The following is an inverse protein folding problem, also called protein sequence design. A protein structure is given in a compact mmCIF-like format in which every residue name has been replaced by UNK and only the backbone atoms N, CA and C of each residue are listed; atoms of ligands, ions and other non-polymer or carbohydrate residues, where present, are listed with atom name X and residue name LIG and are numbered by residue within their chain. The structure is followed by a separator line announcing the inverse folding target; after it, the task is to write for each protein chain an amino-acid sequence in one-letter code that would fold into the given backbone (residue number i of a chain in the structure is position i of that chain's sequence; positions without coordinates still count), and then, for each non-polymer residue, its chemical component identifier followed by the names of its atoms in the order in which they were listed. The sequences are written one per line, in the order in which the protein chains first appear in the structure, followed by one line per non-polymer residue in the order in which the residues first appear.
data_IF_535381728602
#
_entry.id   IF_535381728602
#
_cell.length_a   1.000
_cell.length_b   1.000
_cell.length_c   1.000
_cell.angle_alpha   90.00
_cell.angle_beta   90.00
_cell.angle_gamma   90.00
#
_symmetry.space_group_name_H-M   'P 1'
#
loop_
_entity.id
_entity.type
_entity.pdbx_description
1 polymer ?
#
# COMPACT_ATOMS: atom_id res chain seq x y z
N UNK A 1 -49.58 -11.30 13.55
CA UNK A 1 -48.14 -12.05 13.93
C UNK A 1 -47.77 -11.81 11.98
N UNK A 2 -48.84 -12.24 11.23
CA UNK A 2 -48.25 -11.53 9.85
C UNK A 2 -47.79 -10.62 9.22
N UNK A 3 -47.86 -9.21 9.99
CA UNK A 3 -47.13 -8.26 9.00
C UNK A 3 -45.68 -8.20 9.37
N UNK A 4 -45.28 -8.55 10.38
CA UNK A 4 -43.85 -8.76 11.11
C UNK A 4 -42.96 -9.48 10.29
N UNK A 5 -43.40 -10.53 9.74
CA UNK A 5 -42.52 -11.39 9.16
C UNK A 5 -42.50 -10.49 7.95
N UNK A 6 -43.26 -10.22 7.05
CA UNK A 6 -43.22 -9.41 5.61
C UNK A 6 -42.30 -8.19 5.79
N UNK A 7 -42.39 -7.50 6.64
CA UNK A 7 -41.15 -6.28 7.02
C UNK A 7 -40.07 -6.93 7.63
N UNK A 8 -39.86 -7.50 8.23
CA UNK A 8 -38.36 -8.43 8.30
C UNK A 8 -37.75 -9.03 7.08
N UNK A 9 -38.38 -9.53 6.16
CA UNK A 9 -37.93 -10.20 5.23
C UNK A 9 -37.41 -8.86 4.07
N UNK A 10 -38.90 -7.84 3.82
CA UNK A 10 -38.00 -6.61 3.35
C UNK A 10 -36.85 -5.74 3.72
N UNK A 11 -36.69 -5.57 5.29
CA UNK A 11 -35.50 -5.47 5.70
C UNK A 11 -34.28 -5.95 5.65
N UNK A 12 -34.21 -7.80 5.70
CA UNK A 12 -33.29 -8.59 5.37
C UNK A 12 -32.88 -8.09 3.62
N UNK A 13 -34.30 -8.02 3.06
CA UNK A 13 -33.57 -7.71 1.86
C UNK A 13 -32.85 -6.42 1.24
N UNK A 14 -32.99 -5.51 2.28
CA UNK A 14 -32.64 -4.14 2.14
C UNK A 14 -31.14 -3.98 3.20
N UNK A 15 -31.16 -4.89 3.62
CA UNK A 15 -29.95 -4.79 4.72
C UNK A 15 -28.94 -6.00 4.17
N UNK A 16 -29.30 -7.21 3.35
CA UNK A 16 -28.11 -7.92 1.98
C UNK A 16 -28.31 -6.89 1.69
N UNK A 17 -27.08 -6.22 1.18
CA UNK A 17 -27.08 -5.25 0.42
C UNK A 17 -26.86 -5.98 -0.83
N UNK A 18 -27.10 -4.96 -1.89
CA UNK A 18 -27.18 -5.01 -3.47
C UNK A 18 -25.47 -5.57 -4.01
N UNK A 19 -26.09 -6.46 -3.95
CA UNK A 19 -24.76 -7.19 -4.82
C UNK A 19 -24.54 -6.63 -6.07
N UNK A 20 -23.41 -5.76 -5.62
CA UNK A 20 -22.65 -4.94 -6.30
C UNK A 20 -22.01 -5.90 -7.71
N UNK A 21 -22.45 -5.66 -8.67
CA UNK A 21 -21.93 -6.46 -10.32
C UNK A 21 -20.79 -6.60 -10.26
N UNK A 22 -20.08 -8.04 -10.14
CA UNK A 22 -18.55 -8.14 -9.45
C UNK A 22 -17.96 -7.41 -11.07
N UNK A 23 -18.34 -6.93 -11.81
CA UNK A 23 -18.37 -6.29 -13.39
C UNK A 23 -17.80 -4.62 -12.61
N UNK A 24 -17.90 -4.31 -11.66
CA UNK A 24 -17.92 -3.06 -11.09
C UNK A 24 -16.90 -2.90 -10.43
N UNK A 25 -16.24 -4.67 -9.36
CA UNK A 25 -15.32 -4.63 -8.29
C UNK A 25 -13.80 -4.39 -9.57
N UNK A 26 -13.50 -3.02 -10.29
CA UNK A 26 -12.07 -3.20 -11.11
C UNK A 26 -11.34 -2.53 -10.00
N UNK A 27 -10.06 -2.69 -10.70
CA UNK A 27 -8.90 -1.62 -9.58
C UNK A 27 -8.47 -1.51 -11.10
N UNK A 28 -8.90 -0.06 -11.21
CA UNK A 28 -8.16 0.72 -12.29
C UNK A 28 -7.39 1.62 -12.68
N UNK A 29 -6.72 2.08 -10.86
CA UNK A 29 -5.82 2.65 -10.55
C UNK A 29 -4.77 3.03 -9.00
N UNK A 30 -3.52 2.18 -9.28
CA UNK A 30 -2.68 2.68 -7.91
C UNK A 30 -1.75 3.76 -8.18
N UNK A 31 -1.91 4.74 -7.37
CA UNK A 31 -1.05 5.46 -7.21
C UNK A 31 -0.66 5.87 -5.61
N UNK A 32 0.60 5.92 -5.71
CA UNK A 32 1.28 6.42 -4.57
C UNK A 32 2.21 7.41 -4.05
N UNK A 33 2.52 8.05 -3.17
CA UNK A 33 3.43 9.31 -2.95
C UNK A 33 4.50 9.12 -2.35
N UNK A 34 5.70 8.92 -3.00
CA UNK A 34 7.11 8.70 -1.98
C UNK A 34 8.22 9.77 -2.51
N UNK A 35 8.85 9.86 -1.01
CA UNK A 35 10.64 10.06 -1.22
C UNK A 35 11.22 9.38 -0.62
N UNK A 36 12.25 9.82 -0.55
CA UNK A 36 13.71 8.38 -0.71
C UNK A 36 15.25 9.47 -0.12
N UNK A 37 15.51 8.91 1.00
CA UNK A 37 16.93 8.97 1.21
C UNK A 37 17.74 8.20 -0.15
N UNK A 38 18.61 8.99 -1.13
CA UNK A 38 19.35 7.66 -1.97
C UNK A 38 20.93 7.81 -1.34
N UNK A 39 21.55 6.44 -1.41
CA UNK A 39 22.88 6.03 -0.98
C UNK A 39 23.60 4.85 -2.15
N UNK A 40 24.51 5.19 -2.70
CA UNK A 40 24.84 4.82 -3.97
C UNK A 40 23.78 4.85 -5.18
N UNK A 41 22.85 5.26 -4.91
CA UNK A 41 21.61 5.05 -6.17
C UNK A 41 20.11 5.28 -5.28
N UNK A 42 19.05 5.36 -6.25
CA UNK A 42 18.03 5.34 -5.51
C UNK A 42 17.48 4.14 -5.25
N UNK A 43 16.97 3.78 -4.23
CA UNK A 43 15.91 2.54 -3.63
C UNK A 43 14.61 2.61 -4.69
N UNK A 44 14.74 1.32 -4.69
CA UNK A 44 13.25 0.57 -5.59
C UNK A 44 12.07 0.45 -5.14
N UNK A 45 11.07 0.48 -5.59
CA UNK A 45 9.78 0.04 -4.45
C UNK A 45 8.98 -0.79 -5.48
N UNK A 46 8.96 -1.98 -5.85
CA UNK A 46 7.90 -2.77 -6.37
C UNK A 46 6.66 -2.89 -6.13
N UNK A 47 5.97 -2.67 -6.89
CA UNK A 47 4.20 -2.95 -6.59
C UNK A 47 3.19 -4.21 -7.07
N UNK A 48 3.41 -5.13 -6.06
CA UNK A 48 2.33 -5.93 -6.16
C UNK A 48 0.74 -6.52 -6.03
N UNK A 49 0.16 -6.86 -6.65
CA UNK A 49 -1.44 -7.23 -6.89
C UNK A 49 -1.47 -8.69 -7.20
N UNK A 50 -2.20 -8.88 -5.79
CA UNK A 50 -2.40 -10.78 -5.82
C UNK A 50 -1.54 -11.28 -5.97
N UNK A 51 -0.13 -10.87 -5.50
CA UNK A 51 1.39 -11.60 -5.99
C UNK A 51 2.22 -11.44 -7.31
N UNK A 52 1.41 -10.45 -8.24
CA UNK A 52 1.56 -10.32 -9.38
C UNK A 52 2.44 -8.95 -9.28
N UNK A 53 3.87 -9.19 -9.59
CA UNK A 53 4.53 -7.77 -9.70
C UNK A 53 4.05 -6.67 -11.46
N UNK A 54 3.52 -5.88 -10.63
CA UNK A 54 3.10 -4.72 -11.73
C UNK A 54 4.08 -3.53 -12.27
N UNK A 55 4.99 -3.49 -11.32
CA UNK A 55 5.65 -1.95 -12.00
C UNK A 55 6.85 -2.14 -10.51
N UNK A 56 8.19 -1.45 -11.16
CA UNK A 56 9.38 -1.93 -10.12
C UNK A 56 9.72 0.12 -9.89
N UNK A 57 9.95 0.77 -9.42
CA UNK A 57 10.09 2.33 -9.69
C UNK A 57 11.04 2.60 -8.92
N UNK A 58 12.14 3.38 -9.54
CA UNK A 58 13.18 4.31 -8.67
C UNK A 58 12.26 5.37 -8.26
N UNK A 59 12.90 5.42 -6.64
CA UNK A 59 12.03 6.25 -5.99
C UNK A 59 13.00 7.46 -5.83
N UNK A 60 12.80 8.71 -6.36
CA UNK A 60 13.51 10.16 -6.36
C UNK A 60 13.90 10.50 -4.65
N UNK A 61 14.79 10.98 -4.65
CA UNK A 61 15.68 11.42 -2.90
C UNK A 61 16.12 11.98 -3.13
N UNK A 62 16.67 12.05 -2.01
CA UNK A 62 17.92 13.17 -1.58
C UNK A 62 19.24 12.63 -1.17
N UNK A 63 20.54 13.00 -1.50
CA UNK A 63 21.47 12.17 -1.14
C UNK A 63 21.83 11.69 0.24
N UNK A 64 21.61 10.84 1.18
CA UNK A 64 21.85 10.17 1.94
C UNK A 64 23.66 9.99 2.48
N UNK A 65 24.07 11.25 3.73
CA UNK A 65 25.78 10.86 3.87
C UNK A 65 25.79 10.40 5.52
N UNK A 66 25.15 10.57 6.23
CA UNK A 66 24.83 10.49 7.65
C UNK A 66 24.81 9.13 7.73
N UNK A 67 25.40 8.76 9.37
CA UNK A 67 25.68 7.34 9.55
C UNK A 67 24.96 7.12 11.06
N UNK A 68 24.38 8.34 11.83
CA UNK A 68 24.46 8.53 12.63
C UNK A 68 22.85 8.62 13.09
N UNK A 69 22.17 8.57 14.21
CA UNK A 69 20.49 8.41 14.31
C UNK A 69 20.18 9.91 14.05
N UNK A 70 20.78 11.09 14.62
CA UNK A 70 20.10 12.26 14.68
C UNK A 70 20.59 12.89 12.68
N UNK A 71 21.53 12.44 12.37
CA UNK A 71 21.79 13.00 10.61
C UNK A 71 20.39 12.14 9.98
N UNK A 72 20.37 10.96 10.40
CA UNK A 72 19.78 9.98 9.49
C UNK A 72 18.15 10.41 9.41
N UNK A 73 17.85 10.74 10.52
CA UNK A 73 16.31 11.91 11.20
C UNK A 73 16.38 12.41 10.07
N UNK A 74 17.36 13.85 10.01
CA UNK A 74 17.06 14.76 9.50
C UNK A 74 17.04 14.81 8.17
N UNK A 75 17.61 13.50 7.50
CA UNK A 75 17.38 13.12 5.40
C UNK A 75 16.33 12.82 6.15
N UNK A 76 16.01 12.07 6.75
CA UNK A 76 14.45 11.34 6.20
C UNK A 76 13.22 12.01 6.70
N UNK A 77 13.42 13.30 7.17
CA UNK A 77 12.59 14.35 7.13
C UNK A 77 12.40 15.32 5.94
N UNK A 78 13.52 15.52 5.24
CA UNK A 78 14.07 16.27 4.48
C UNK A 78 13.60 15.54 3.24
N UNK A 79 14.14 14.09 3.28
CA UNK A 79 13.55 13.71 2.10
C UNK A 79 11.84 13.51 1.72
N UNK A 80 10.97 13.39 3.04
CA UNK A 80 9.71 13.72 3.46
C UNK A 80 8.81 14.85 3.27
N UNK A 81 9.72 15.69 2.33
CA UNK A 81 9.10 17.07 1.76
C UNK A 81 9.23 16.79 0.02
N UNK A 82 9.99 15.97 -0.26
CA UNK A 82 9.88 15.97 -1.30
C UNK A 82 9.44 14.41 -2.08
N UNK A 83 8.70 14.46 -1.75
CA UNK A 83 7.01 13.34 -2.51
C UNK A 83 7.39 13.64 -3.69
N UNK A 84 7.22 12.76 -4.11
CA UNK A 84 6.27 12.42 -6.01
C UNK A 84 5.57 11.71 -5.61
N UNK A 85 4.61 11.48 -6.68
CA UNK A 85 2.88 10.86 -6.89
C UNK A 85 3.53 9.86 -8.22
N UNK A 86 3.81 8.51 -7.74
CA UNK A 86 3.71 7.12 -8.78
C UNK A 86 2.43 6.70 -9.19
N UNK A 87 2.31 6.34 -10.78
CA UNK A 87 1.17 6.16 -11.21
C UNK A 87 1.45 4.53 -11.42
N UNK A 88 0.87 3.31 -11.45
CA UNK A 88 0.72 2.20 -11.84
C UNK A 88 -0.43 1.55 -12.45
N UNK A 89 -0.03 1.30 -13.71
CA UNK A 89 -0.87 0.64 -14.92
C UNK A 89 -1.20 -0.61 -14.00
N UNK A 90 -2.62 -1.05 -13.71
CA UNK A 90 -3.12 -2.28 -12.86
C UNK A 90 -4.20 -3.01 -14.36
N UNK A 91 -3.88 -2.79 -15.18
CA UNK A 91 -4.77 -3.88 -16.28
C UNK A 91 -6.26 -4.18 -15.94
N UNK A 92 -6.63 -2.94 -15.52
CA UNK A 92 -8.02 -3.96 -15.07
C UNK A 92 -8.46 -4.57 -14.23
N UNK A 93 -7.67 -4.63 -13.03
CA UNK A 93 -8.24 -6.34 -12.35
C UNK A 93 -9.24 -6.28 -11.60
N UNK A 94 -9.69 -7.48 -11.64
CA UNK A 94 -11.12 -7.54 -11.26
C UNK A 94 -10.69 -8.30 -9.41
N UNK A 95 -11.37 -7.53 -8.60
CA UNK A 95 -11.39 -7.92 -7.31
C UNK A 95 -9.99 -8.87 -6.27
N UNK A 96 -9.16 -7.43 -6.36
CA UNK A 96 -8.16 -8.30 -6.22
C UNK A 96 -8.12 -7.91 -4.54
N UNK A 97 -7.37 -8.96 -4.08
CA UNK A 97 -7.70 -9.08 -2.03
C UNK A 97 -6.25 -8.14 -1.90
N UNK A 98 -5.38 -8.62 -2.35
CA UNK A 98 -3.89 -7.74 -1.97
C UNK A 98 -3.64 -6.84 -2.63
N UNK A 99 -3.20 -5.74 -2.25
CA UNK A 99 -1.95 -4.65 -2.88
C UNK A 99 -0.57 -4.78 -1.85
N UNK A 100 0.69 -4.85 -2.22
CA UNK A 100 1.83 -4.92 -1.66
C UNK A 100 2.84 -3.63 -2.46
N UNK A 101 3.44 -2.99 -1.07
CA UNK A 101 4.11 -2.12 -1.61
C UNK A 101 5.60 -2.84 -1.07
N UNK A 102 6.34 -3.23 -2.30
CA UNK A 102 7.92 -3.78 -1.41
C UNK A 102 9.08 -3.05 -1.55
N UNK A 103 9.93 -2.52 -0.71
CA UNK A 103 11.18 -2.02 -0.90
C UNK A 103 11.87 -2.97 -0.69
N UNK A 104 13.20 -2.65 -1.90
CA UNK A 104 14.22 -3.68 -2.04
C UNK A 104 15.63 -2.83 -1.66
N UNK A 105 15.89 -2.93 -0.18
CA UNK A 105 17.20 -2.39 -0.20
C UNK A 105 18.45 -3.61 -0.55
N UNK A 106 18.85 -3.46 -1.47
CA UNK A 106 19.89 -4.54 -2.57
C UNK A 106 21.11 -4.02 -2.71
N UNK A 107 21.66 -2.75 -2.39
CA UNK A 107 22.49 -1.60 -2.16
C UNK A 107 22.85 -1.39 -0.58
N UNK A 108 23.01 -2.48 0.40
CA UNK A 108 23.20 -2.14 1.37
C UNK A 108 24.67 -2.36 1.86
N UNK A 109 25.43 -1.77 2.37
CA UNK A 109 26.43 -1.30 3.00
C UNK A 109 27.13 -3.04 4.23
N UNK A 110 28.21 -3.67 3.27
CA UNK A 110 29.00 -4.75 4.02
C UNK A 110 30.51 -3.44 4.44
N UNK A 111 30.77 -2.14 4.40
CA UNK A 111 31.41 -1.60 5.07
C UNK A 111 31.70 0.11 4.61
N UNK A 112 31.77 0.35 5.89
CA UNK A 112 32.63 1.72 6.54
C UNK A 112 32.07 3.04 5.52
N UNK A 113 30.80 3.29 4.80
CA UNK A 113 30.48 4.35 4.45
C UNK A 113 29.69 5.09 5.27
N UNK A 114 29.29 6.40 4.98
CA UNK A 114 27.73 7.11 5.68
C UNK A 114 26.79 7.12 4.35
N UNK A 115 25.75 7.23 5.04
CA UNK A 115 24.39 6.91 4.50
C UNK A 115 23.33 5.93 4.30
N UNK A 116 22.75 5.89 3.89
CA UNK A 116 21.06 4.51 3.92
C UNK A 116 20.23 4.82 3.19
N UNK A 117 19.29 3.93 2.61
CA UNK A 117 18.10 4.14 1.44
C UNK A 117 17.23 3.63 2.53
N UNK A 118 16.31 4.66 2.43
CA UNK A 118 14.67 4.87 3.28
C UNK A 118 13.91 4.86 2.00
N UNK A 119 12.87 4.65 2.15
CA UNK A 119 11.23 4.78 1.35
C UNK A 119 10.47 5.57 2.47
N UNK A 120 10.14 7.13 2.09
CA UNK A 120 9.05 7.55 3.34
C UNK A 120 7.70 7.46 1.79
N UNK A 121 7.11 6.96 2.74
CA UNK A 121 5.48 6.32 2.18
C UNK A 121 4.59 7.75 2.38
N UNK A 122 3.76 8.48 1.93
CA UNK A 122 2.99 9.82 2.02
C UNK A 122 1.55 9.14 2.17
N UNK A 123 1.73 8.56 0.88
CA UNK A 123 -0.37 7.95 0.40
C UNK A 123 0.08 6.87 -0.54
N UNK A 124 -1.13 6.44 -0.08
CA UNK A 124 -1.23 5.30 -1.39
C UNK A 124 -2.53 5.52 -2.02
N UNK A 125 -3.26 5.62 -2.50
CA UNK A 125 -4.81 5.70 -3.42
C UNK A 125 -4.92 4.88 -4.46
N UNK A 126 -6.18 4.06 -4.38
CA UNK A 126 -6.82 2.67 -5.14
C UNK A 126 -8.04 3.65 -5.94
N UNK A 127 -8.03 3.38 -7.18
CA UNK A 127 -9.13 4.20 -7.98
C UNK A 127 -9.30 5.65 -7.74
N UNK A 128 -8.21 6.32 -6.86
CA UNK A 128 -8.29 7.82 -6.44
C UNK A 128 -9.18 7.77 -4.96
N UNK A 129 -8.95 6.54 -4.32
CA UNK A 129 -9.35 6.88 -3.06
C UNK A 129 -8.81 6.22 -2.10
N UNK A 130 -8.06 7.17 -1.00
CA UNK A 130 -6.98 6.75 0.05
C UNK A 130 -7.79 5.35 0.57
N UNK A 131 -6.35 4.31 1.28
CA UNK A 131 -6.97 2.99 1.68
C UNK A 131 -6.68 3.36 3.21
N UNK A 132 -8.21 2.81 3.76
CA UNK A 132 -8.22 3.06 5.30
C UNK A 132 -7.13 2.07 6.01
N UNK A 133 -6.70 2.99 7.08
CA UNK A 133 -5.95 2.71 7.95
C UNK A 133 -5.61 0.95 8.50
N UNK A 134 -6.84 0.94 8.51
CA UNK A 134 -7.80 -0.43 8.95
C UNK A 134 -7.43 -1.98 8.00
N UNK A 135 -6.99 -1.40 6.77
CA UNK A 135 -6.78 -2.47 5.57
C UNK A 135 -5.51 -2.14 5.66
N UNK A 136 -4.53 -1.40 6.32
CA UNK A 136 -2.52 -1.63 5.96
C UNK A 136 -2.49 -2.49 7.29
N UNK A 137 -1.35 -3.48 6.76
CA UNK A 137 -0.88 -4.93 7.26
C UNK A 137 1.05 -4.67 7.32
N UNK A 138 1.45 -4.66 8.42
CA UNK A 138 2.76 -4.82 8.11
C UNK A 138 3.66 -5.97 8.97
N UNK A 139 4.33 -6.99 8.39
CA UNK A 139 4.55 -8.08 9.11
C UNK A 139 5.94 -7.46 10.22
N UNK A 140 5.11 -8.52 11.47
CA UNK A 140 6.52 -7.96 12.82
C UNK A 140 7.74 -7.84 12.59
N UNK A 141 8.18 -8.63 11.75
CA UNK A 141 9.54 -8.62 11.34
C UNK A 141 10.25 -7.20 10.26
N UNK A 142 9.36 -6.73 10.09
CA UNK A 142 9.18 -5.57 9.00
C UNK A 142 9.84 -4.56 9.23
N UNK A 143 10.73 -3.80 8.62
CA UNK A 143 11.92 -2.95 8.97
C UNK A 143 10.81 -1.51 8.46
N UNK A 144 9.70 -1.26 8.80
CA UNK A 144 8.67 -0.29 8.43
C UNK A 144 8.40 0.21 9.86
N UNK A 145 7.99 2.00 9.65
CA UNK A 145 7.43 2.65 11.17
C UNK A 145 6.57 3.12 10.76
N UNK A 146 4.99 3.17 10.69
CA UNK A 146 3.50 3.61 10.93
C UNK A 146 3.86 4.90 11.48
N UNK A 147 3.66 6.14 11.24
CA UNK A 147 3.01 7.16 11.42
C UNK A 147 1.71 7.37 11.22
N UNK A 148 0.99 8.52 11.94
CA UNK A 148 -0.34 8.54 11.45
C UNK A 148 -0.53 8.87 10.23
N UNK A 149 0.17 9.54 9.36
CA UNK A 149 -0.20 9.81 7.85
C UNK A 149 1.02 9.43 6.86
N UNK A 150 1.89 8.31 7.56
CA UNK A 150 3.35 8.14 6.76
C UNK A 150 4.05 6.70 7.12
N UNK A 151 4.02 6.01 6.15
CA UNK A 151 5.58 4.88 6.33
C UNK A 151 7.04 5.69 6.01
N UNK A 152 7.72 5.20 7.26
CA UNK A 152 8.86 4.99 6.65
C UNK A 152 9.67 3.49 6.68
N UNK A 153 9.48 2.99 5.32
CA UNK A 153 10.27 1.58 4.88
C UNK A 153 12.05 1.75 5.11
N UNK A 154 12.91 0.75 5.91
CA UNK A 154 14.24 0.69 5.97
C UNK A 154 14.68 -0.92 5.97
N UNK A 155 15.73 -0.76 5.52
CA UNK A 155 16.63 -2.41 4.80
C UNK A 155 15.50 -2.59 3.86
N UNK A 156 15.40 -4.24 3.79
CA UNK A 156 14.32 -4.96 2.83
C UNK A 156 13.00 -4.73 4.01
N UNK A 157 11.75 -3.92 3.02
CA UNK A 157 10.67 -4.21 3.54
C UNK A 157 9.40 -4.26 3.01
N UNK A 158 8.15 -4.36 3.49
CA UNK A 158 6.89 -4.37 2.40
C UNK A 158 6.01 -4.13 3.38
N UNK A 159 4.88 -3.45 2.75
CA UNK A 159 3.61 -2.58 3.86
C UNK A 159 2.81 -3.60 2.62
N UNK A 160 1.49 -4.05 3.43
CA UNK A 160 0.57 -5.25 2.15
C UNK A 160 -1.05 -4.13 2.74
N UNK A 161 -1.44 -3.92 1.74
CA UNK A 161 -2.99 -3.50 1.72
C UNK A 161 -3.76 -4.10 1.13
N UNK A 162 -4.87 -4.97 2.49
CA UNK A 162 -5.83 -5.48 2.16
C UNK A 162 -7.42 -5.21 1.85
N UNK A 163 -7.96 -5.92 0.48
CA UNK A 163 -9.10 -5.61 0.02
C UNK A 163 -10.25 -5.75 0.91
N UNK A 164 -11.10 -5.44 0.16
CA UNK A 164 -11.73 -5.29 -1.04
C UNK A 164 -11.50 -3.46 -1.16
N UNK A 165 -11.38 -2.85 -2.12
CA UNK A 165 -10.89 -1.77 -2.25
C UNK A 165 -11.34 -0.63 -3.27
N UNK A 166 -12.49 -1.42 -3.60
CA UNK A 166 -13.92 -0.85 -3.86
C UNK A 166 -15.01 -0.83 -3.23
N UNK A 167 -15.74 0.33 -2.92
CA UNK A 167 -17.03 0.11 -2.33
C UNK A 167 -17.88 -0.44 -2.48
N UNK A 168 -18.25 -1.06 -1.60
CA UNK A 168 -19.61 -1.88 -2.14
C UNK A 168 -19.69 -3.85 -2.35
N UNK A 169 -17.93 -3.66 -2.60
CA UNK A 169 -17.24 -4.98 -3.60
C UNK A 169 -17.33 -5.79 -1.69
N UNK A 170 -17.45 -6.82 -1.84
CA UNK A 170 -17.47 -8.07 -0.54
C UNK A 170 -16.83 -9.04 -0.95
N UNK A 171 -15.60 -9.57 -0.61
CA UNK A 171 -15.17 -10.94 -0.54
C UNK A 171 -16.18 -11.77 -0.35
N UNK A 172 -17.20 -12.13 -0.29
CA UNK A 172 -18.58 -12.98 0.48
C UNK A 172 -18.89 -13.72 -0.98
N UNK A 173 -17.96 -14.93 -1.43
CA UNK A 173 -18.42 -15.98 -1.47
C UNK A 173 -17.24 -16.81 -2.13
N UNK A 174 -16.15 -17.13 -1.67
CA UNK A 174 -15.21 -18.40 -1.66
C UNK A 174 -15.39 -19.48 -0.95
N UNK A 175 -16.30 -19.91 -0.79
CA UNK A 175 -16.25 -21.07 0.26
C UNK A 175 -17.83 -21.73 0.86
N UNK A 176 -17.94 -22.54 -0.38
CA UNK A 176 -18.59 -23.46 -0.72
C UNK A 176 -18.51 -24.37 -2.23
N UNK A 177 -17.63 -24.78 -2.51
CA UNK A 177 -17.57 -25.68 -3.67
C UNK A 177 -16.15 -26.42 -3.18
N UNK A 178 -16.22 -27.03 -2.19
CA UNK A 178 -15.36 -29.02 -2.02
C UNK A 178 -16.00 -29.43 -1.05
#
# INVERSE_FOLDING_TARGET
AYMVQSQNKLISSLVAGDETPRDECVLTSIEFSAGATEFQGKPIVSVFVDGDNLASQEIAGIQSTHSDSNGIKDEVLEAAKHVQTYHVDVHNRRMPREVRLKFTNDLWQAGKQNGDRNVILADLTINGHNVPEQQVSVAPDQKVVLASKRAVMYENSEIVYTGPFVAGCSLSAVAAAH
#
